data_IF_186060349936
#
_entry.id   IF_186060349936
#
_cell.length_a   1.000
_cell.length_b   1.000
_cell.length_c   1.000
_cell.angle_alpha   90.00
_cell.angle_beta   90.00
_cell.angle_gamma   90.00
#
_symmetry.space_group_name_H-M   'P 1'
#
loop_
_entity.id
_entity.type
_entity.pdbx_description
1 polymer ?
#
# COMPACT_ATOMS: atom_id res chain seq x y z
N UNK A 1 -10.29 -11.79 1.11
CA UNK A 1 -9.19 -11.23 0.35
C UNK A 1 -8.28 -10.82 1.83
N UNK A 2 -7.17 -11.15 1.67
CA UNK A 2 -6.48 -10.40 3.18
C UNK A 2 -4.95 -9.64 2.12
N UNK A 3 -4.53 -8.48 2.31
CA UNK A 3 -3.69 -7.79 2.05
C UNK A 3 -2.66 -7.69 3.00
N UNK A 4 -1.62 -7.30 3.27
CA UNK A 4 -0.03 -7.20 3.40
C UNK A 4 0.50 -5.59 3.39
N UNK A 5 0.88 -5.43 4.66
CA UNK A 5 1.44 -4.01 5.35
C UNK A 5 2.17 -4.46 6.02
N UNK A 6 3.87 -3.84 5.82
CA UNK A 6 4.85 -3.72 6.97
C UNK A 6 4.93 -2.43 7.36
N UNK A 7 4.73 -1.87 8.50
CA UNK A 7 4.78 -0.62 9.59
C UNK A 7 5.02 -0.43 10.74
N UNK A 8 5.45 0.67 11.28
CA UNK A 8 5.75 0.92 13.24
C UNK A 8 4.34 0.94 13.52
N UNK A 9 3.43 1.28 12.93
CA UNK A 9 2.08 2.03 13.63
C UNK A 9 1.02 0.82 13.10
N UNK A 10 -0.06 0.76 14.00
CA UNK A 10 -1.15 -0.03 14.25
C UNK A 10 -2.30 1.12 13.60
N UNK A 11 -3.38 0.39 12.87
CA UNK A 11 -4.89 1.17 12.71
C UNK A 11 -4.59 1.47 11.37
N UNK A 12 -5.69 2.23 10.96
CA UNK A 12 -6.19 2.29 9.65
C UNK A 12 -6.51 3.29 8.98
N UNK A 13 -5.70 4.69 9.90
CA UNK A 13 -6.36 5.81 9.48
C UNK A 13 -5.91 6.45 8.10
N UNK A 14 -4.82 6.00 7.64
CA UNK A 14 -4.20 6.47 6.56
C UNK A 14 -3.39 7.52 6.48
N UNK A 15 -3.04 8.23 7.82
CA UNK A 15 -2.80 9.71 8.56
C UNK A 15 -1.23 9.24 7.35
N UNK A 16 -0.66 8.65 7.39
CA UNK A 16 0.76 9.06 6.89
C UNK A 16 0.82 9.55 5.87
N UNK A 17 -0.73 9.16 4.72
CA UNK A 17 -0.53 10.09 3.54
C UNK A 17 -0.67 11.78 3.75
N UNK A 18 -0.58 12.13 5.31
CA UNK A 18 -1.16 13.65 4.73
C UNK A 18 -0.04 14.20 5.04
N UNK A 19 0.95 13.38 5.32
CA UNK A 19 2.64 13.78 5.85
C UNK A 19 3.92 13.88 4.46
N UNK A 20 3.34 12.97 2.97
CA UNK A 20 4.12 12.78 2.62
C UNK A 20 2.91 12.59 1.12
N UNK A 21 3.72 13.03 0.13
CA UNK A 21 3.08 12.44 -1.30
C UNK A 21 4.01 11.19 -1.94
N UNK A 22 3.32 10.02 -2.92
CA UNK A 22 3.54 9.16 -2.86
C UNK A 22 3.15 8.88 -4.51
N UNK A 23 4.15 8.00 -5.27
CA UNK A 23 3.44 7.44 -6.54
C UNK A 23 2.18 7.36 -7.14
N UNK A 24 1.42 7.68 -6.01
CA UNK A 24 -0.22 7.83 -6.67
C UNK A 24 -1.24 8.61 -6.04
N UNK A 25 0.13 9.60 -5.00
CA UNK A 25 -1.00 11.05 -4.14
C UNK A 25 0.40 11.92 -4.16
N UNK A 26 -1.28 12.75 -3.88
CA UNK A 26 -0.61 14.13 -3.51
C UNK A 26 -0.95 14.20 -1.44
N UNK A 27 -0.02 14.74 -0.78
CA UNK A 27 -0.87 15.35 0.38
C UNK A 27 -1.60 16.05 0.76
N UNK A 28 -2.57 16.65 1.84
CA UNK A 28 -2.67 16.24 2.45
C UNK A 28 -4.10 14.96 2.82
N UNK A 29 -3.67 13.98 1.66
CA UNK A 29 -4.56 12.77 1.79
C UNK A 29 -4.65 11.49 2.68
N UNK A 30 -5.26 11.20 3.16
CA UNK A 30 -5.61 9.70 4.22
C UNK A 30 -5.64 8.90 2.82
N UNK A 31 -4.56 7.76 2.96
CA UNK A 31 -4.45 6.39 2.02
C UNK A 31 -3.40 5.65 2.79
N UNK A 32 -3.82 4.47 2.84
CA UNK A 32 -2.79 3.13 3.03
C UNK A 32 -2.73 2.32 1.71
N UNK A 33 -1.31 2.05 2.21
CA UNK A 33 -0.73 1.37 0.94
C UNK A 33 -0.77 -0.51 1.16
N UNK A 34 -0.90 -1.36 0.51
CA UNK A 34 -1.12 -2.52 1.15
C UNK A 34 -0.33 -3.39 -0.20
N UNK A 35 -0.08 -4.53 -0.19
CA UNK A 35 0.57 -5.56 -1.24
C UNK A 35 -0.35 -6.74 -1.05
N UNK A 36 -0.64 -7.36 -2.45
CA UNK A 36 -1.23 -8.70 -2.47
C UNK A 36 -0.40 -10.09 -1.80
N UNK A 37 0.93 -9.78 -1.31
CA UNK A 37 1.51 -10.50 -1.21
C UNK A 37 2.70 -10.16 -0.05
N UNK A 38 2.60 -10.88 1.09
CA UNK A 38 3.84 -10.45 2.10
C UNK A 38 5.20 -10.31 1.59
N UNK A 39 5.58 -11.13 0.65
CA UNK A 39 7.17 -11.09 -0.22
C UNK A 39 7.16 -9.43 -0.70
N UNK A 40 5.77 -9.04 -1.04
CA UNK A 40 5.76 -7.84 -2.36
C UNK A 40 6.07 -6.52 -1.20
N UNK A 41 5.33 -6.95 -0.20
CA UNK A 41 4.87 -6.15 0.67
C UNK A 41 6.48 -5.35 1.65
N UNK A 42 7.14 -6.48 1.61
CA UNK A 42 9.00 -6.51 1.95
C UNK A 42 9.47 -6.03 0.95
N UNK A 43 9.37 -6.32 -0.63
CA UNK A 43 10.26 -5.16 -1.63
C UNK A 43 9.95 -3.72 -1.24
N UNK A 44 9.01 -3.32 -1.56
CA UNK A 44 8.37 -1.81 -0.92
C UNK A 44 8.97 -0.88 0.14
N UNK A 45 8.98 -2.29 1.08
CA UNK A 45 9.13 -1.47 2.01
C UNK A 45 10.92 -0.86 2.03
N UNK A 46 11.79 -2.27 1.48
CA UNK A 46 13.14 -1.59 1.18
C UNK A 46 13.25 -0.50 0.46
N UNK A 47 12.39 -0.79 -1.02
CA UNK A 47 12.27 0.32 -1.74
C UNK A 47 12.21 2.06 -1.09
N UNK A 48 11.18 1.84 -0.44
CA UNK A 48 10.72 3.33 0.59
C UNK A 48 11.68 3.78 1.58
N UNK A 49 12.94 2.66 2.40
CA UNK A 49 13.30 3.45 2.99
C UNK A 49 14.91 3.31 2.40
N UNK A 50 14.78 2.83 0.88
CA UNK A 50 16.10 3.11 0.29
C UNK A 50 16.67 2.46 1.10
N UNK A 51 17.26 1.00 1.75
CA UNK A 51 17.74 0.34 2.53
C UNK A 51 17.84 -1.07 1.90
N UNK A 52 19.19 -2.21 2.57
CA UNK A 52 18.94 -3.35 2.30
C UNK A 52 18.93 -3.57 3.26
N UNK A 53 18.91 -5.23 3.39
CA UNK A 53 17.91 -6.42 4.01
C UNK A 53 18.83 -6.16 5.70
N UNK A 54 20.50 -5.77 5.54
CA UNK A 54 20.69 -5.83 6.72
C UNK A 54 20.42 -4.51 7.91
N UNK A 55 19.84 -3.12 7.11
CA UNK A 55 19.49 -2.31 7.73
C UNK A 55 18.23 -2.15 8.40
N UNK A 56 17.54 -3.26 8.51
CA UNK A 56 16.10 -3.28 8.43
C UNK A 56 15.55 -3.21 9.49
N UNK A 57 14.92 -1.92 10.06
CA UNK A 57 14.52 -1.21 11.28
C UNK A 57 13.85 -2.44 12.12
N UNK A 58 14.32 -2.64 13.58
CA UNK A 58 13.84 -3.58 14.37
C UNK A 58 12.11 -3.51 14.90
N UNK A 59 12.05 -2.47 14.26
CA UNK A 59 10.69 -1.76 14.78
C UNK A 59 9.64 -2.03 14.16
N UNK A 60 9.58 -2.60 12.73
CA UNK A 60 8.86 -2.93 11.95
C UNK A 60 7.78 -3.79 12.40
N UNK A 61 6.69 -3.79 12.09
CA UNK A 61 5.29 -4.89 12.10
C UNK A 61 4.87 -5.71 11.29
N UNK A 62 4.28 -6.88 10.78
CA UNK A 62 3.60 -7.49 10.09
C UNK A 62 2.27 -7.27 10.55
N UNK A 63 1.41 -6.46 9.31
CA UNK A 63 0.24 -6.01 9.61
C UNK A 63 -0.50 -7.24 8.28
N UNK A 64 -1.36 -8.08 8.88
CA UNK A 64 -2.59 -8.64 7.35
C UNK A 64 -4.06 -7.51 8.05
N UNK A 65 -4.53 -7.20 6.29
CA UNK A 65 -5.85 -6.64 6.04
C UNK A 65 -6.30 -7.48 5.35
N UNK A 66 -7.86 -7.75 6.97
CA UNK A 66 -8.44 -8.72 6.01
C UNK A 66 -9.68 -7.83 5.95
N UNK A 67 -10.34 -8.49 4.08
CA UNK A 67 -11.40 -7.79 3.57
C UNK A 67 -12.58 -8.32 3.46
N UNK A 68 -14.12 -8.19 3.48
CA UNK A 68 -14.99 -8.57 3.20
C UNK A 68 -15.40 -9.21 2.28
N UNK A 69 -15.89 -9.94 2.28
CA UNK A 69 -17.02 -9.71 0.37
C UNK A 69 -17.45 -8.64 -0.23
N UNK A 70 -17.69 -8.49 -1.44
CA UNK A 70 -18.04 -7.09 -2.20
C UNK A 70 -17.65 -5.37 -1.32
N UNK A 71 -16.08 -5.81 -0.75
CA UNK A 71 -15.80 -4.52 -1.04
C UNK A 71 -15.26 -3.75 -1.97
N UNK A 72 -15.65 -2.52 -2.46
CA UNK A 72 -15.45 -2.38 -3.79
C UNK A 72 -13.99 -1.94 -4.11
N UNK A 73 -13.39 -2.16 -4.94
CA UNK A 73 -12.28 -2.30 -5.77
C UNK A 73 -12.02 -1.38 -7.38
N UNK A 74 -11.40 -0.53 -7.28
CA UNK A 74 -11.29 0.00 -8.75
C UNK A 74 -10.22 -0.20 -9.37
N UNK A 75 -9.59 -0.32 -10.52
CA UNK A 75 -8.75 -0.68 -11.35
C UNK A 75 -7.99 0.53 -11.38
N UNK A 76 -7.02 0.35 -11.30
CA UNK A 76 -5.67 1.73 -11.98
C UNK A 76 -5.88 1.61 -13.48
N UNK A 77 -6.02 2.33 -14.88
CA UNK A 77 -5.34 2.23 -15.95
C UNK A 77 -3.98 1.64 -15.94
N UNK A 78 -4.54 1.16 -17.07
CA UNK A 78 -3.05 -0.13 -17.61
C UNK A 78 -2.07 1.46 -18.00
N UNK A 79 -1.13 1.36 -18.20
CA UNK A 79 -0.20 2.47 -18.59
C UNK A 79 0.70 2.18 -19.29
N UNK A 80 0.68 2.72 -20.57
CA UNK A 80 1.33 2.07 -21.58
C UNK A 80 3.24 2.30 -20.55
N UNK A 81 3.68 0.91 -21.69
CA UNK A 81 4.93 0.76 -21.07
C UNK A 81 6.13 1.83 -21.05
N UNK A 82 6.74 2.01 -19.97
CA UNK A 82 7.58 3.44 -19.68
C UNK A 82 6.55 4.49 -18.77
N UNK A 83 5.34 4.38 -18.71
CA UNK A 83 4.37 5.06 -18.07
C UNK A 83 4.87 5.53 -16.49
N UNK A 84 5.38 3.78 -15.86
CA UNK A 84 5.86 4.32 -14.54
C UNK A 84 6.71 5.33 -14.24
N UNK A 85 7.41 6.12 -15.16
CA UNK A 85 7.97 7.43 -15.20
C UNK A 85 7.08 8.00 -14.98
N UNK A 86 5.87 8.25 -15.48
CA UNK A 86 4.91 9.33 -15.42
C UNK A 86 4.30 9.69 -13.99
N UNK A 87 4.46 9.91 -12.93
CA UNK A 87 4.24 10.13 -11.51
C UNK A 87 3.50 11.04 -11.79
N UNK A 88 3.13 12.53 -11.97
CA UNK A 88 2.19 13.13 -12.32
C UNK A 88 0.97 12.75 -12.71
N UNK A 89 1.02 11.61 -13.93
CA UNK A 89 -0.26 11.43 -14.38
C UNK A 89 -0.89 10.15 -13.06
N UNK A 90 -0.19 9.37 -12.30
CA UNK A 90 -0.73 8.30 -11.32
C UNK A 90 -1.43 9.18 -10.46
N UNK A 91 -0.34 10.18 -9.89
CA UNK A 91 -0.80 11.12 -8.55
C UNK A 91 -2.38 11.46 -9.19
N UNK A 92 -2.49 12.09 -10.31
CA UNK A 92 -3.76 13.05 -10.60
C UNK A 92 -5.19 11.96 -10.34
N UNK A 93 -4.46 10.36 -11.01
CA UNK A 93 -5.39 9.38 -10.91
C UNK A 93 -5.43 9.16 -9.94
N UNK A 94 -4.63 8.99 -8.65
CA UNK A 94 -4.59 8.29 -7.36
C UNK A 94 -5.80 9.47 -6.73
N UNK A 95 -5.11 10.78 -6.62
CA UNK A 95 -6.35 11.56 -6.24
C UNK A 95 -7.23 11.91 -6.43
N UNK A 96 -7.89 11.78 -8.03
CA UNK A 96 -9.19 11.91 -8.17
C UNK A 96 -9.99 10.73 -7.67
N UNK A 97 -9.37 9.39 -7.55
CA UNK A 97 -10.36 8.20 -6.90
C UNK A 97 -10.07 8.60 -5.06
N UNK A 98 -9.87 9.32 -4.56
CA UNK A 98 -9.75 10.03 -3.29
C UNK A 98 -10.41 10.67 -3.11
N UNK A 99 -10.41 11.72 -3.89
CA UNK A 99 -11.19 12.89 -3.44
C UNK A 99 -13.19 12.32 -3.87
N UNK A 100 -12.86 11.56 -5.11
CA UNK A 100 -14.47 11.21 -5.39
C UNK A 100 -14.53 10.26 -4.19
N UNK A 101 -13.84 9.49 -4.09
CA UNK A 101 -13.95 8.33 -2.84
C UNK A 101 -15.02 7.31 -3.66
N UNK A 102 -14.70 6.69 -4.65
CA UNK A 102 -15.07 5.68 -5.85
C UNK A 102 -15.68 4.37 -5.01
N UNK A 103 -14.38 4.03 -4.50
CA UNK A 103 -14.56 2.95 -4.21
C UNK A 103 -13.25 2.69 -2.74
N UNK A 104 -13.34 1.51 -2.09
CA UNK A 104 -13.12 1.21 -1.14
C UNK A 104 -11.46 0.88 -1.27
N UNK A 105 -10.73 0.25 -2.09
CA UNK A 105 -9.44 0.07 -3.10
C UNK A 105 -9.29 0.52 -4.38
N UNK A 106 -7.99 1.03 -4.98
CA UNK A 106 -7.74 0.75 -5.51
C UNK A 106 -6.22 0.06 -6.30
N UNK A 107 -6.81 -1.40 -7.05
CA UNK A 107 -5.28 -2.09 -7.45
C UNK A 107 -4.40 -1.25 -8.40
N UNK A 108 -3.28 -1.18 -8.10
CA UNK A 108 -2.40 -0.34 -9.22
C UNK A 108 -1.00 -1.60 -9.05
N UNK A 109 -0.24 -1.52 -10.66
CA UNK A 109 0.90 -2.29 -10.37
C UNK A 109 2.20 -1.78 -9.62
N UNK A 110 2.68 -2.82 -8.99
CA UNK A 110 3.61 -2.82 -8.42
C UNK A 110 5.11 -1.78 -9.36
N UNK A 111 5.73 -0.78 -8.94
CA UNK A 111 6.75 -0.25 -9.74
C UNK A 111 7.99 -1.25 -9.37
N UNK A 112 7.65 -2.20 -8.62
CA UNK A 112 9.38 -2.77 -8.22
C UNK A 112 9.28 -4.29 -9.09
N UNK A 113 8.19 -5.04 -9.26
CA UNK A 113 8.01 -6.10 -9.46
C UNK A 113 6.55 -6.52 -10.50
N UNK A 114 7.59 -6.54 -11.90
CA UNK A 114 6.29 -7.25 -13.06
C UNK A 114 5.31 -8.05 -12.49
N UNK A 115 3.95 -7.27 -12.73
CA UNK A 115 2.83 -8.68 -12.79
C UNK A 115 2.36 -9.16 -11.13
N UNK A 116 2.96 -7.83 -10.31
CA UNK A 116 2.24 -8.03 -8.94
C UNK A 116 1.75 -6.55 -8.36
N UNK A 117 0.82 -6.60 -7.36
CA UNK A 117 -0.03 -5.51 -7.46
C UNK A 117 -0.08 -5.33 -6.24
N UNK A 118 -0.33 -3.68 -5.89
CA UNK A 118 -0.40 -3.33 -4.69
C UNK A 118 -1.70 -2.58 -4.56
N UNK A 119 -2.39 -2.16 -3.62
CA UNK A 119 -3.56 -1.68 -3.34
C UNK A 119 -3.56 -0.29 -2.54
N UNK A 120 -3.65 1.01 -3.15
CA UNK A 120 -4.58 1.59 -2.19
C UNK A 120 -5.97 1.46 -1.38
N UNK A 121 -5.84 1.79 -0.37
CA UNK A 121 -7.38 2.14 0.94
C UNK A 121 -7.55 3.19 1.28
N UNK A 122 -8.48 3.58 0.97
CA UNK A 122 -9.36 4.59 1.03
C UNK A 122 -10.13 4.60 2.88
N UNK A 123 -9.22 5.16 3.59
CA UNK A 123 -10.25 4.91 5.16
C UNK A 123 -11.17 5.92 5.11
N UNK A 124 -11.83 6.62 4.16
CA UNK A 124 -12.52 7.74 4.11
C UNK A 124 -14.02 7.12 3.56
N UNK A 125 -13.75 5.83 3.08
CA UNK A 125 -15.01 5.66 1.75
C UNK A 125 -15.78 5.23 2.92
N UNK A 126 -16.80 4.78 2.81
CA UNK A 126 -18.18 4.46 3.90
C UNK A 126 -18.10 2.88 4.52
N UNK A 127 -17.24 2.15 3.16
CA UNK A 127 -17.22 0.52 3.88
C UNK A 127 -15.76 0.56 4.50
N UNK A 128 -14.87 1.75 4.71
CA UNK A 128 -13.78 1.30 5.38
C UNK A 128 -14.12 0.86 7.21
N UNK A 129 -15.08 1.31 7.48
CA UNK A 129 -15.51 1.12 8.55
C UNK A 129 -16.06 -0.10 9.26
N UNK A 130 -16.83 -1.06 7.74
CA UNK A 130 -17.09 -2.24 8.15
C UNK A 130 -17.12 -3.42 7.02
N UNK A 131 -16.12 -2.90 6.38
CA UNK A 131 -15.30 -4.17 5.00
C UNK A 131 -13.46 -4.58 5.68
N UNK A 132 -12.93 -3.59 6.55
CA UNK A 132 -11.21 -3.85 6.91
C UNK A 132 -11.27 -4.18 8.32
N UNK A 133 -10.40 -5.13 8.09
CA UNK A 133 -10.02 -5.45 9.40
C UNK A 133 -8.84 -5.84 9.23
N UNK A 134 -7.92 -4.71 10.44
CA UNK A 134 -6.04 -4.86 10.54
C UNK A 134 -6.19 -6.30 11.61
N UNK A 135 -5.14 -7.17 11.51
CA UNK A 135 -4.60 -8.10 12.36
C UNK A 135 -2.93 -8.01 12.40
N UNK A 136 -2.30 -7.68 13.53
CA UNK A 136 -1.65 -7.53 13.97
C UNK A 136 -0.47 -8.74 13.89
N UNK A 137 0.28 -9.29 13.40
CA UNK A 137 0.94 -10.96 12.91
C UNK A 137 2.50 -10.22 13.40
N UNK A 138 2.49 -9.34 14.23
CA UNK A 138 3.78 -9.11 15.52
C UNK A 138 4.98 -8.44 14.77
N UNK A 139 6.44 -8.60 15.11
CA UNK A 139 7.20 -7.94 14.70
C UNK A 139 7.45 -8.99 13.36
N UNK A 140 8.10 -7.99 12.44
CA UNK A 140 8.41 -8.08 11.21
C UNK A 140 9.62 -8.91 11.40
N UNK A 141 10.23 -10.01 10.34
CA UNK A 141 11.81 -9.64 10.42
C UNK A 141 11.28 -11.22 9.06
N UNK A 142 12.92 -10.64 8.79
CA UNK A 142 13.85 -11.48 7.50
C UNK A 142 14.84 -12.55 7.55
N UNK A 143 14.84 -13.51 7.61
CA UNK A 143 15.50 -14.98 7.82
C UNK A 143 17.13 -14.35 7.29
N UNK A 144 17.91 -14.64 8.00
CA UNK A 144 19.18 -14.36 7.97
C UNK A 144 20.33 -14.44 6.48
N UNK A 145 19.60 -15.40 6.09
CA UNK A 145 19.96 -16.23 4.14
C UNK A 145 19.84 -14.94 3.55
N UNK A 146 18.73 -14.24 3.71
CA UNK A 146 18.43 -13.15 2.56
C UNK A 146 19.56 -11.70 2.72
N UNK A 147 20.04 -11.61 4.54
CA UNK A 147 20.94 -10.73 4.75
C UNK A 147 22.31 -10.79 4.60
N UNK A 148 22.72 -11.83 3.84
CA UNK A 148 24.01 -11.62 3.82
C UNK A 148 24.36 -10.80 2.54
#
# INVERSE_FOLDING_TARGET
MRLWRISRYRGLSGIGGTYADSRWHHAPRHVLFAAEHPALATLEVLAHLRIDLSQMPTTLRLFAIDLKPRAAISLAPQLPSGCQANIPTMQAHGNAWLDVSKSLLLKVPSAILPHAYNYLINPRHRQATTHLAEVDLGPFWIGPRLAR
#
